data_IF_417564298992
#
_entry.id   IF_417564298992
#
_cell.length_a   1.000
_cell.length_b   1.000
_cell.length_c   1.000
_cell.angle_alpha   90.00
_cell.angle_beta   90.00
_cell.angle_gamma   90.00
#
_symmetry.space_group_name_H-M   'P 1'
#
loop_
_entity.id
_entity.type
_entity.pdbx_description
1 polymer ?
#
# COMPACT_ATOMS: atom_id res chain seq x y z
N UNK A 1 15.59 -2.29 33.44
CA UNK A 1 14.76 -1.48 32.68
C UNK A 1 14.24 -2.68 32.10
N UNK A 2 13.10 -3.28 32.05
CA UNK A 2 12.37 -3.86 31.03
C UNK A 2 11.54 -3.45 30.03
N UNK A 3 11.57 -3.31 29.12
CA UNK A 3 11.69 -2.99 27.78
C UNK A 3 10.35 -3.91 27.57
N UNK A 4 9.00 -4.16 27.79
CA UNK A 4 7.88 -4.58 27.80
C UNK A 4 7.58 -4.17 26.54
N UNK A 5 8.49 -4.42 25.32
CA UNK A 5 7.71 -4.64 24.22
C UNK A 5 6.76 -5.26 24.07
N UNK A 6 5.38 -4.16 23.56
CA UNK A 6 4.16 -4.87 23.30
C UNK A 6 4.02 -5.84 22.21
N UNK A 7 3.67 -7.36 22.60
CA UNK A 7 3.70 -8.18 21.57
C UNK A 7 3.34 -7.91 19.71
N UNK A 8 2.16 -6.84 20.50
CA UNK A 8 1.20 -6.67 19.18
C UNK A 8 2.01 -5.27 18.35
N UNK A 9 3.27 -4.48 19.32
CA UNK A 9 3.87 -3.14 18.28
C UNK A 9 4.98 -4.39 17.74
N UNK A 10 5.75 -5.43 18.24
CA UNK A 10 6.61 -6.33 17.33
C UNK A 10 5.68 -6.82 16.05
N UNK A 11 4.84 -7.14 16.38
CA UNK A 11 4.35 -8.30 14.94
C UNK A 11 3.61 -6.69 14.02
N UNK A 12 3.60 -5.58 14.46
CA UNK A 12 2.83 -4.68 13.59
C UNK A 12 4.05 -4.12 12.48
N UNK A 13 5.32 -4.03 13.37
CA UNK A 13 6.61 -3.74 13.25
C UNK A 13 7.17 -4.77 11.77
N UNK A 14 7.33 -6.22 12.41
CA UNK A 14 7.83 -7.10 11.40
C UNK A 14 6.90 -7.64 10.15
N UNK A 15 5.47 -6.66 10.51
CA UNK A 15 4.04 -7.08 9.12
C UNK A 15 5.12 -5.93 8.38
N UNK A 16 4.97 -4.69 9.01
CA UNK A 16 5.33 -3.34 7.90
C UNK A 16 7.00 -3.63 7.33
N UNK A 17 7.87 -4.26 7.88
CA UNK A 17 9.35 -4.39 7.09
C UNK A 17 9.05 -5.82 6.51
N UNK A 18 8.56 -6.93 6.78
CA UNK A 18 8.33 -7.61 5.36
C UNK A 18 7.90 -7.66 4.78
N UNK A 19 6.83 -6.56 4.33
CA UNK A 19 6.27 -6.12 3.47
C UNK A 19 7.08 -5.24 2.74
N UNK A 20 7.79 -4.30 3.12
CA UNK A 20 8.39 -3.42 2.49
C UNK A 20 9.52 -4.17 1.88
N UNK A 21 10.51 -5.36 2.48
CA UNK A 21 11.12 -6.08 2.13
C UNK A 21 10.59 -7.22 0.69
N UNK A 22 9.33 -7.23 0.87
CA UNK A 22 8.73 -8.22 -0.60
C UNK A 22 8.96 -7.45 -1.85
N UNK A 23 8.49 -5.98 -1.85
CA UNK A 23 8.67 -4.65 -2.59
C UNK A 23 10.19 -4.70 -3.19
N UNK A 24 11.27 -4.77 -2.04
CA UNK A 24 12.78 -4.58 -2.07
C UNK A 24 13.16 -5.99 -2.82
N UNK A 25 12.42 -6.80 -2.61
CA UNK A 25 13.41 -8.04 -3.00
C UNK A 25 12.31 -8.68 -4.59
N UNK A 26 11.10 -7.77 -5.01
CA UNK A 26 10.35 -8.12 -6.36
C UNK A 26 11.60 -6.14 -7.06
N UNK A 27 12.21 -5.69 -7.08
CA UNK A 27 13.12 -5.08 -7.21
C UNK A 27 14.68 -5.18 -7.41
N UNK A 28 14.82 -6.22 -6.77
CA UNK A 28 16.01 -6.93 -7.30
C UNK A 28 17.00 -6.69 -6.05
N UNK A 29 16.66 -6.04 -5.04
CA UNK A 29 16.92 -5.56 -3.57
C UNK A 29 17.89 -4.43 -4.16
N UNK A 30 17.05 -3.30 -4.83
CA UNK A 30 16.85 -1.64 -5.17
C UNK A 30 16.33 -0.90 -4.32
N UNK A 31 16.10 -0.76 -3.27
CA UNK A 31 15.52 0.05 -2.34
C UNK A 31 15.19 1.47 -2.87
N UNK A 32 16.13 2.02 -3.62
CA UNK A 32 15.49 3.25 -4.39
C UNK A 32 14.62 3.19 -5.48
N UNK A 33 14.72 1.79 -6.39
CA UNK A 33 13.67 1.14 -7.32
C UNK A 33 12.50 1.42 -6.44
N UNK A 34 12.48 0.64 -5.35
CA UNK A 34 10.88 0.16 -4.32
C UNK A 34 10.55 1.18 -4.28
N UNK A 35 11.42 2.13 -3.73
CA UNK A 35 10.77 3.46 -3.25
C UNK A 35 10.78 4.18 -4.01
N UNK A 36 11.06 4.74 -5.43
CA UNK A 36 10.19 5.39 -6.51
C UNK A 36 9.19 3.93 -6.78
N UNK A 37 8.60 3.13 -6.68
CA UNK A 37 7.39 2.38 -7.26
C UNK A 37 6.89 2.52 -6.18
N UNK A 38 7.07 2.42 -5.21
CA UNK A 38 5.88 3.00 -4.53
C UNK A 38 5.42 4.31 -3.63
N UNK A 39 6.23 5.51 -4.18
CA UNK A 39 5.35 6.78 -4.15
C UNK A 39 4.55 7.08 -5.36
N UNK A 40 5.17 6.41 -6.93
CA UNK A 40 4.04 6.62 -7.33
C UNK A 40 3.02 6.04 -7.88
N UNK A 41 3.04 4.47 -7.29
CA UNK A 41 1.78 4.06 -6.52
C UNK A 41 0.66 4.58 -5.63
N UNK A 42 1.41 5.02 -4.88
CA UNK A 42 0.94 6.17 -3.65
C UNK A 42 -0.13 6.87 -4.55
N UNK A 43 0.77 8.25 -5.64
CA UNK A 43 0.24 9.43 -5.90
C UNK A 43 -0.90 8.67 -7.09
N UNK A 44 -0.39 7.78 -7.51
CA UNK A 44 -1.60 6.75 -8.58
C UNK A 44 -2.98 6.36 -7.77
N UNK A 45 -3.17 6.18 -6.81
CA UNK A 45 -4.18 6.10 -5.59
C UNK A 45 -4.67 6.88 -5.39
N UNK A 46 -4.02 8.19 -4.90
CA UNK A 46 -4.61 9.47 -4.36
C UNK A 46 -5.05 9.80 -5.51
N UNK A 47 -4.51 10.17 -7.21
CA UNK A 47 -5.32 10.58 -8.10
C UNK A 47 -6.79 9.75 -8.21
N UNK A 48 -6.60 8.25 -7.93
CA UNK A 48 -7.91 7.19 -8.22
C UNK A 48 -8.80 7.59 -7.12
N UNK A 49 -8.74 8.52 -6.27
CA UNK A 49 -9.79 8.25 -5.10
C UNK A 49 -10.26 9.65 -5.29
N UNK A 50 -9.31 10.59 -5.37
CA UNK A 50 -10.22 12.45 -5.85
C UNK A 50 -10.65 11.44 -7.13
N UNK A 51 -10.60 11.27 -8.12
CA UNK A 51 -11.57 11.12 -9.34
C UNK A 51 -12.48 10.08 -9.09
N UNK A 52 -12.48 9.22 -8.12
CA UNK A 52 -13.39 8.26 -7.62
C UNK A 52 -14.56 8.87 -6.99
N UNK A 53 -14.22 10.23 -6.49
CA UNK A 53 -15.10 11.00 -5.43
C UNK A 53 -15.94 12.15 -7.00
N UNK A 54 -15.73 12.36 -7.79
CA UNK A 54 -16.65 12.63 -8.83
C UNK A 54 -17.25 11.67 -9.56
N UNK A 55 -16.73 10.61 -9.60
CA UNK A 55 -17.22 9.34 -10.24
C UNK A 55 -17.14 8.27 -10.18
N UNK A 56 -18.32 7.85 -9.45
CA UNK A 56 -17.64 6.55 -8.86
C UNK A 56 -18.11 5.34 -9.70
N UNK A 57 -18.53 5.51 -11.11
CA UNK A 57 -18.68 4.16 -11.61
C UNK A 57 -17.17 3.99 -12.46
N UNK A 58 -16.37 4.33 -12.20
CA UNK A 58 -14.75 4.71 -12.83
C UNK A 58 -14.57 3.40 -12.03
N UNK A 59 -14.72 2.76 -11.42
CA UNK A 59 -13.84 1.66 -10.31
C UNK A 59 -14.99 0.82 -9.34
N UNK A 60 -15.41 -0.19 -10.41
CA UNK A 60 -16.52 -0.69 -9.86
C UNK A 60 -16.12 -2.12 -9.50
N UNK A 61 -15.08 -2.89 -9.82
CA UNK A 61 -14.41 -4.32 -9.35
C UNK A 61 -12.79 -3.73 -9.16
N UNK A 62 -12.27 -4.69 -8.57
CA UNK A 62 -10.53 -5.35 -8.19
C UNK A 62 -9.87 -5.03 -9.37
N UNK A 63 -10.28 -5.73 -11.10
CA UNK A 63 -9.62 -5.49 -12.45
C UNK A 63 -9.48 -3.92 -12.87
N UNK A 64 -11.18 -3.24 -12.86
CA UNK A 64 -10.65 -1.88 -13.03
C UNK A 64 -9.55 -1.12 -12.14
N UNK A 65 -9.69 -1.45 -10.73
CA UNK A 65 -8.77 -0.30 -9.69
C UNK A 65 -7.19 -1.00 -10.42
N UNK A 66 -6.99 -2.18 -10.45
CA UNK A 66 -5.53 -2.48 -10.70
C UNK A 66 -4.99 -2.23 -12.21
N UNK A 67 -5.86 -1.94 -13.16
CA UNK A 67 -5.15 -1.93 -14.54
C UNK A 67 -5.37 0.10 -14.63
N UNK A 68 -5.82 0.82 -13.95
CA UNK A 68 -6.03 2.07 -13.55
C UNK A 68 -4.57 2.38 -12.93
N UNK A 69 -4.48 1.64 -11.57
CA UNK A 69 -2.94 1.89 -10.81
C UNK A 69 -2.06 1.53 -11.77
N UNK A 70 -2.09 0.60 -12.35
CA UNK A 70 -0.52 -0.11 -13.76
C UNK A 70 -0.65 1.23 -14.45
N UNK A 71 -1.87 1.93 -15.12
CA UNK A 71 -1.56 2.96 -15.64
C UNK A 71 -1.27 4.31 -15.53
N UNK A 72 -1.27 4.63 -14.06
CA UNK A 72 -1.03 5.88 -13.31
C UNK A 72 0.31 6.01 -13.23
N UNK A 73 1.19 4.67 -12.48
CA UNK A 73 2.40 4.30 -12.72
C UNK A 73 3.49 4.49 -13.93
N UNK A 74 4.20 5.61 -13.97
CA UNK A 74 4.47 5.95 -14.66
C UNK A 74 6.12 5.36 -15.35
N UNK A 75 6.42 4.82 -14.42
CA UNK A 75 7.68 3.93 -14.58
C UNK A 75 7.23 2.59 -14.93
N UNK A 76 8.12 1.82 -16.48
CA UNK A 76 7.94 0.82 -16.49
C UNK A 76 8.27 -0.60 -15.31
N UNK A 77 7.24 -1.10 -14.32
CA UNK A 77 7.09 -1.83 -13.65
C UNK A 77 6.82 -3.37 -13.86
N UNK A 78 7.75 -4.32 -13.20
CA UNK A 78 7.55 -5.84 -13.84
C UNK A 78 6.29 -6.26 -12.61
N UNK A 79 5.70 -7.56 -13.10
CA UNK A 79 4.20 -8.24 -12.58
C UNK A 79 4.75 -8.19 -11.25
N UNK A 80 5.95 -8.87 -10.88
CA UNK A 80 6.38 -8.67 -9.60
C UNK A 80 6.05 -7.85 -8.75
N UNK A 81 7.35 -6.70 -9.22
CA UNK A 81 6.59 -5.41 -8.42
C UNK A 81 5.39 -4.66 -8.28
N UNK A 82 4.72 -5.21 -9.00
CA UNK A 82 3.47 -4.68 -9.30
C UNK A 82 2.21 -5.24 -8.35
N UNK A 83 2.47 -6.53 -8.26
CA UNK A 83 1.82 -7.43 -6.95
C UNK A 83 2.23 -6.66 -5.72
N UNK A 84 4.11 -6.99 -5.90
CA UNK A 84 4.03 -6.75 -4.03
C UNK A 84 3.62 -5.30 -3.87
N UNK A 85 3.86 -3.92 -4.96
CA UNK A 85 3.16 -2.39 -3.96
C UNK A 85 1.90 -2.79 -3.79
N UNK A 86 0.92 -3.65 -4.91
CA UNK A 86 -0.42 -3.17 -4.59
C UNK A 86 -1.15 -3.90 -2.96
N UNK A 87 -0.15 -5.25 -2.66
CA UNK A 87 -0.56 -5.60 -1.70
C UNK A 87 -0.04 -4.95 -0.35
N UNK A 88 1.18 -4.39 -0.63
CA UNK A 88 1.39 -3.40 0.53
C UNK A 88 0.73 -1.91 0.56
N UNK A 89 0.07 -1.52 -0.21
CA UNK A 89 -1.06 -0.28 -0.51
C UNK A 89 -2.14 -0.82 0.11
N UNK A 90 -3.00 -1.78 -0.01
CA UNK A 90 -3.98 -2.43 0.49
C UNK A 90 -3.73 -3.19 1.47
N UNK A 91 -2.76 -3.30 2.12
CA UNK A 91 -2.71 -3.49 3.69
C UNK A 91 -3.09 -2.19 4.34
N UNK A 92 -1.72 -0.90 3.96
CA UNK A 92 -1.67 -0.15 4.70
C UNK A 92 -3.12 0.94 4.98
N UNK A 93 -4.28 0.80 3.77
CA UNK A 93 -4.76 1.40 3.85
C UNK A 93 -6.06 0.59 4.78
N UNK A 94 -5.82 -0.71 4.73
CA UNK A 94 -6.82 -1.82 5.78
C UNK A 94 -6.14 -1.20 7.21
N UNK A 95 -5.24 -0.95 7.57
CA UNK A 95 -4.39 -0.33 8.47
C UNK A 95 -4.89 0.61 8.75
N UNK A 96 -4.85 1.40 8.51
CA UNK A 96 -5.80 3.24 8.49
C UNK A 96 -7.00 2.89 8.88
N UNK A 97 -7.97 2.03 7.88
CA UNK A 97 -9.29 2.04 7.91
C UNK A 97 -9.70 1.00 9.25
N UNK A 98 -9.38 0.69 9.96
CA UNK A 98 -9.13 0.22 11.39
C UNK A 98 -8.77 0.93 12.32
N UNK A 99 -7.36 1.61 12.06
CA UNK A 99 -6.92 2.51 13.16
C UNK A 99 -8.13 3.84 13.52
N UNK A 100 -8.99 3.95 12.53
CA UNK A 100 -9.94 5.12 11.94
C UNK A 100 -11.13 4.34 12.84
N UNK A 101 -11.60 3.30 12.98
CA UNK A 101 -12.85 2.44 13.63
C UNK A 101 -12.84 2.49 14.96
N UNK A 102 -11.25 1.88 15.21
CA UNK A 102 -11.36 1.68 16.64
C UNK A 102 -11.12 2.76 17.40
N UNK A 103 -11.24 4.18 16.60
CA UNK A 103 -11.61 5.48 17.43
C UNK A 103 -12.51 6.54 17.13
N UNK A 104 -13.59 5.81 16.68
CA UNK A 104 -14.57 5.87 16.28
C UNK A 104 -15.43 5.54 17.56
N UNK A 105 -15.19 3.74 17.71
CA UNK A 105 -15.82 2.99 18.81
C UNK A 105 -16.11 3.59 20.34
N UNK A 106 -14.24 3.68 20.58
CA UNK A 106 -14.02 4.68 21.56
C UNK A 106 -14.70 6.08 21.98
N UNK A 107 -15.59 6.45 21.30
CA UNK A 107 -15.87 8.25 21.77
C UNK A 107 -17.43 7.88 21.99
#
# INVERSE_FOLDING_TARGET
MKFDIDDKQLREAAKSMSMVTALIEASDWDETRALTIFKQAFDALINLYEYNEYDNSLIQNKNDYERLMRENIKLQITDREFEAVLDLIDDKVKEKAKQQSDRCDNN
#
